data_IF_215532967034
#
_entry.id   IF_215532967034
#
_cell.length_a   1.000
_cell.length_b   1.000
_cell.length_c   1.000
_cell.angle_alpha   90.00
_cell.angle_beta   90.00
_cell.angle_gamma   90.00
#
_symmetry.space_group_name_H-M   'P 1'
#
loop_
_entity.id
_entity.type
_entity.pdbx_description
1 polymer ?
#
# COMPACT_ATOMS: atom_id res chain seq x y z
N UNK A 1 -5.24 -11.08 0.68
CA UNK A 1 -4.97 -9.95 1.82
C UNK A 1 -3.05 -9.95 1.86
N UNK A 2 -2.47 -9.12 2.27
CA UNK A 2 -1.14 -8.78 2.36
C UNK A 2 -0.72 -9.68 3.54
N UNK A 3 0.19 -10.77 3.69
CA UNK A 3 0.28 -11.52 4.21
C UNK A 3 0.72 -10.72 5.81
N UNK A 4 1.48 -9.82 5.66
CA UNK A 4 2.01 -8.83 7.29
C UNK A 4 0.65 -8.33 7.59
N UNK A 5 -0.36 -7.90 7.39
CA UNK A 5 -0.90 -7.38 7.46
C UNK A 5 -1.91 -8.75 7.86
N UNK A 6 -1.92 -9.16 7.49
CA UNK A 6 -3.60 -10.31 8.09
C UNK A 6 -2.65 -10.86 9.16
N UNK A 7 -0.77 -10.65 9.65
CA UNK A 7 -0.45 -11.37 10.75
C UNK A 7 -0.61 -10.05 11.72
N UNK A 8 -0.57 -8.85 11.39
CA UNK A 8 -0.92 -8.13 12.15
C UNK A 8 -2.37 -7.78 13.28
N UNK A 9 -3.16 -8.00 12.29
CA UNK A 9 -4.79 -8.01 12.21
C UNK A 9 -5.37 -9.23 13.01
N UNK A 10 -4.21 -10.70 13.35
CA UNK A 10 -4.82 -11.78 14.25
C UNK A 10 -4.37 -11.61 15.23
N UNK A 11 -3.38 -10.70 15.59
CA UNK A 11 -2.17 -10.38 16.74
C UNK A 11 -3.27 -9.30 17.80
N UNK A 12 -3.72 -8.40 16.54
CA UNK A 12 -4.46 -7.49 17.07
C UNK A 12 -6.08 -7.67 17.69
N UNK A 13 -6.53 -8.94 16.92
CA UNK A 13 -7.40 -9.55 17.37
C UNK A 13 -7.34 -10.46 18.77
N UNK A 14 -6.46 -11.17 18.90
CA UNK A 14 -5.89 -11.90 20.04
C UNK A 14 -5.88 -11.10 21.16
N UNK A 15 -5.66 -9.73 20.84
CA UNK A 15 -5.24 -9.28 22.32
C UNK A 15 -6.51 -8.01 22.30
N UNK A 16 -7.66 -8.45 21.77
CA UNK A 16 -8.74 -8.26 22.14
C UNK A 16 -10.32 -9.04 22.07
N UNK A 17 -9.94 -9.99 23.13
CA UNK A 17 -10.89 -11.41 22.27
C UNK A 17 -12.21 -10.92 23.04
N UNK A 18 -12.75 -10.08 23.87
CA UNK A 18 -13.79 -9.63 24.26
C UNK A 18 -14.26 -8.30 23.55
N UNK A 19 -14.29 -7.86 22.23
CA UNK A 19 -14.37 -6.81 21.74
C UNK A 19 -15.36 -7.64 20.36
N UNK A 20 -16.47 -6.98 20.23
CA UNK A 20 -17.68 -7.14 19.70
C UNK A 20 -16.97 -7.60 18.14
N UNK A 21 -17.43 -8.38 16.98
CA UNK A 21 -16.53 -7.96 15.82
C UNK A 21 -16.89 -6.88 15.11
N UNK A 22 -18.20 -5.85 15.61
CA UNK A 22 -18.64 -4.81 15.14
C UNK A 22 -17.65 -3.40 15.28
N UNK A 23 -16.96 -4.08 16.59
CA UNK A 23 -15.87 -2.92 16.75
C UNK A 23 -14.79 -2.32 15.63
N UNK A 24 -14.99 -1.23 15.50
CA UNK A 24 -14.17 -0.48 14.79
C UNK A 24 -12.10 -1.00 14.78
N UNK A 25 -11.63 -1.20 14.00
CA UNK A 25 -10.21 -1.90 14.01
C UNK A 25 -8.99 -1.05 14.64
N UNK A 26 -9.42 0.17 14.09
CA UNK A 26 -8.72 1.81 14.47
C UNK A 26 -9.28 2.25 15.37
N UNK A 27 -8.68 2.18 16.74
CA UNK A 27 -9.05 3.33 17.94
C UNK A 27 -8.64 4.97 17.48
N UNK A 28 -8.22 5.32 16.86
CA UNK A 28 -7.45 6.40 16.72
C UNK A 28 -7.75 6.76 15.06
N UNK A 29 -8.88 8.00 14.67
CA UNK A 29 -9.52 8.49 14.00
C UNK A 29 -8.36 9.44 12.88
N UNK A 30 -7.34 9.76 13.57
CA UNK A 30 -5.94 9.85 12.86
C UNK A 30 -5.10 10.42 14.33
N UNK A 31 -3.74 10.38 13.65
CA UNK A 31 -2.65 10.50 14.78
C UNK A 31 -1.54 11.63 14.16
N UNK A 32 -1.38 12.42 13.37
CA UNK A 32 -0.44 13.34 12.51
C UNK A 32 -0.28 14.07 13.66
N UNK A 33 -0.58 14.53 14.92
CA UNK A 33 0.23 15.21 15.86
C UNK A 33 1.41 14.52 16.55
N UNK A 34 1.07 12.69 16.70
CA UNK A 34 1.89 12.25 17.43
C UNK A 34 2.89 11.71 16.13
N UNK A 35 2.89 11.30 14.70
CA UNK A 35 3.78 11.11 14.28
C UNK A 35 4.50 12.68 13.78
N UNK A 36 4.38 13.90 14.01
CA UNK A 36 4.70 15.08 13.82
C UNK A 36 5.93 15.01 14.76
N UNK A 37 5.55 14.85 16.00
CA UNK A 37 6.42 15.08 17.56
C UNK A 37 7.58 13.74 17.68
N UNK A 38 6.97 12.47 16.74
CA UNK A 38 7.66 11.34 16.62
C UNK A 38 9.10 11.77 15.62
N UNK A 39 8.82 12.56 14.53
CA UNK A 39 9.62 12.71 13.23
C UNK A 39 10.53 13.79 14.05
N UNK A 40 10.11 14.63 14.80
CA UNK A 40 10.98 15.70 15.17
C UNK A 40 12.19 15.13 16.68
N UNK A 41 11.52 14.12 16.95
CA UNK A 41 12.16 13.34 18.18
C UNK A 41 13.56 12.70 17.74
N UNK A 42 13.47 12.14 16.20
CA UNK A 42 14.53 11.62 15.82
C UNK A 42 15.38 12.26 14.57
N UNK A 43 15.00 13.22 14.51
CA UNK A 43 15.20 14.36 13.23
C UNK A 43 15.13 14.13 11.94
N UNK A 44 13.69 13.87 11.67
CA UNK A 44 13.02 13.65 10.07
C UNK A 44 12.48 14.69 10.09
N UNK A 45 11.53 14.81 8.92
CA UNK A 45 10.94 15.95 8.29
C UNK A 45 9.47 15.21 9.09
N UNK A 46 8.76 16.48 9.04
CA UNK A 46 7.21 15.62 9.23
C UNK A 46 6.88 15.02 8.52
N UNK A 47 6.26 13.88 8.51
CA UNK A 47 5.79 12.76 7.84
C UNK A 47 4.20 12.87 8.55
N UNK A 48 3.04 12.93 7.00
CA UNK A 48 2.10 12.98 7.15
C UNK A 48 1.30 11.74 6.65
N UNK A 49 -0.06 11.62 6.75
CA UNK A 49 -0.81 10.55 6.43
C UNK A 49 -0.94 10.52 4.66
N UNK A 50 -0.51 11.45 4.36
CA UNK A 50 -0.85 11.29 2.39
C UNK A 50 0.91 10.54 2.47
N UNK A 51 1.87 11.24 3.24
CA UNK A 51 3.16 10.49 2.91
C UNK A 51 3.06 8.64 3.22
N UNK A 52 2.71 8.55 4.00
CA UNK A 52 2.00 6.84 4.03
C UNK A 52 1.46 6.26 3.78
N UNK A 53 0.58 7.18 2.94
CA UNK A 53 -0.64 5.99 1.28
C UNK A 53 0.64 6.37 0.30
N UNK A 54 1.63 7.02 -0.11
CA UNK A 54 2.75 7.43 -0.95
C UNK A 54 3.80 6.36 -1.36
N UNK A 55 3.82 6.00 0.31
CA UNK A 55 4.99 4.76 0.78
C UNK A 55 4.25 3.35 0.22
N UNK A 56 3.05 3.33 0.65
CA UNK A 56 2.07 1.95 0.34
C UNK A 56 1.88 1.74 -1.47
N UNK A 57 1.70 2.90 -1.88
CA UNK A 57 1.17 2.93 -3.55
C UNK A 57 2.89 2.23 -3.80
N UNK A 58 3.59 2.92 -3.64
CA UNK A 58 5.60 2.98 -4.06
C UNK A 58 5.82 1.22 -3.18
N UNK A 59 5.43 1.00 -2.70
CA UNK A 59 5.95 -0.63 -2.12
C UNK A 59 5.19 -1.22 -2.86
N UNK A 60 3.86 -1.11 -3.22
CA UNK A 60 3.23 -2.07 -3.88
C UNK A 60 3.29 -2.39 -5.19
N UNK A 61 4.04 -1.16 -6.14
CA UNK A 61 4.27 -0.86 -7.56
C UNK A 61 5.24 -1.82 -7.63
N UNK A 62 6.71 -1.44 -6.71
CA UNK A 62 7.89 -1.81 -6.49
C UNK A 62 8.05 -3.69 -6.54
N UNK A 63 6.98 -3.84 -5.58
CA UNK A 63 6.52 -5.51 -5.49
C UNK A 63 5.73 -6.12 -6.65
N UNK A 64 5.17 -5.47 -7.69
CA UNK A 64 4.81 -5.88 -8.96
C UNK A 64 3.40 -6.36 -9.13
N UNK A 65 2.59 -5.39 -7.92
CA UNK A 65 1.19 -5.14 -8.05
C UNK A 65 0.95 -4.11 -9.14
N UNK A 66 -0.13 -4.49 -10.03
CA UNK A 66 -0.29 -3.97 -11.00
C UNK A 66 -1.08 -2.07 -10.93
N UNK A 67 -0.89 -1.52 -11.30
CA UNK A 67 -1.48 -0.29 -11.24
C UNK A 67 -3.04 -0.18 -10.92
N UNK A 68 -3.66 -0.88 -11.74
CA UNK A 68 -4.82 -0.68 -11.75
C UNK A 68 -5.53 -1.32 -9.87
N UNK A 69 -4.96 -2.12 -9.40
CA UNK A 69 -4.75 -2.66 -8.42
C UNK A 69 -4.68 -2.13 -7.31
N UNK A 70 -3.57 -1.54 -7.21
CA UNK A 70 -3.32 -0.35 -6.19
C UNK A 70 -4.13 0.83 -6.32
N UNK A 71 -4.62 1.27 -7.11
CA UNK A 71 -5.75 2.13 -7.58
C UNK A 71 -6.84 2.18 -6.79
N UNK A 72 -6.92 0.52 -6.97
CA UNK A 72 -8.60 0.37 -6.58
C UNK A 72 -8.05 0.36 -4.66
N UNK A 73 -7.44 0.00 -4.43
CA UNK A 73 -7.02 0.26 -2.98
C UNK A 73 -6.34 1.17 -2.44
N UNK A 74 -6.06 2.61 -3.11
CA UNK A 74 -6.13 3.63 -2.84
C UNK A 74 -7.54 4.54 -3.00
N UNK A 75 -8.48 3.78 -3.49
CA UNK A 75 -9.99 4.19 -3.42
C UNK A 75 -10.24 5.22 -4.41
N UNK A 76 -8.91 5.62 -5.95
CA UNK A 76 -9.25 5.93 -7.00
C UNK A 76 -10.38 5.35 -8.12
N UNK A 77 -11.43 6.27 -8.78
CA UNK A 77 -12.15 5.03 -9.18
C UNK A 77 -11.90 5.60 -10.65
N UNK A 78 -10.95 5.79 -11.09
CA UNK A 78 -10.33 6.30 -12.48
C UNK A 78 -9.71 5.14 -13.46
N UNK A 79 -9.79 4.11 -13.25
CA UNK A 79 -9.54 2.87 -13.84
C UNK A 79 -7.87 2.97 -13.61
N UNK A 80 -7.36 3.39 -12.69
CA UNK A 80 -5.84 3.83 -12.47
C UNK A 80 -5.12 4.99 -13.47
N UNK A 81 -5.93 5.54 -13.41
CA UNK A 81 -5.26 6.66 -14.86
C UNK A 81 -4.74 7.66 -13.65
N UNK A 82 -4.75 8.50 -12.76
CA UNK A 82 -4.01 9.21 -11.52
C UNK A 82 -2.48 8.24 -10.94
N UNK A 83 -2.59 6.81 -10.48
CA UNK A 83 -1.75 6.13 -10.00
C UNK A 83 -0.59 5.96 -11.31
N UNK A 84 -0.79 5.35 -12.13
CA UNK A 84 -0.43 5.72 -13.38
C UNK A 84 0.70 7.00 -13.82
N UNK A 85 0.18 8.18 -14.07
CA UNK A 85 0.39 9.43 -13.48
C UNK A 85 1.46 9.88 -12.60
N UNK A 86 1.41 9.52 -11.47
CA UNK A 86 1.76 9.42 -10.36
C UNK A 86 3.03 8.74 -10.14
N UNK A 87 2.84 7.12 -10.49
CA UNK A 87 4.16 6.04 -10.32
C UNK A 87 4.01 4.92 -11.12
N UNK A 88 4.08 5.58 -12.52
CA UNK A 88 3.94 4.28 -13.55
C UNK A 88 5.58 4.07 -14.03
N UNK A 89 6.44 5.44 -13.69
CA UNK A 89 8.18 5.75 -14.03
C UNK A 89 8.29 4.59 -13.16
N UNK A 90 7.41 3.95 -12.17
CA UNK A 90 8.20 2.80 -10.88
C UNK A 90 8.15 1.59 -11.74
N UNK A 91 7.78 0.91 -12.84
CA UNK A 91 7.30 -0.29 -13.53
C UNK A 91 8.08 -0.25 -14.29
N UNK A 92 9.23 0.29 -15.06
CA UNK A 92 10.09 0.23 -15.81
C UNK A 92 10.91 -1.34 -16.00
N UNK A 93 11.18 -1.43 -15.21
CA UNK A 93 12.07 -3.01 -14.72
C UNK A 93 11.28 -4.05 -14.99
N UNK A 94 9.66 -3.85 -14.17
CA UNK A 94 8.96 -5.11 -14.11
C UNK A 94 8.09 -5.11 -15.52
N UNK A 95 8.21 -3.95 -16.26
CA UNK A 95 7.89 -4.30 -17.77
C UNK A 95 8.38 -4.56 -18.63
N UNK A 96 9.74 -4.77 -18.42
CA UNK A 96 10.93 -5.49 -19.05
C UNK A 96 10.50 -6.90 -18.69
N UNK A 97 10.15 -7.42 -17.07
CA UNK A 97 10.66 -8.60 -16.99
C UNK A 97 8.86 -9.23 -17.40
N UNK A 98 7.66 -9.04 -17.23
CA UNK A 98 6.86 -9.11 -17.84
C UNK A 98 6.63 -9.55 -19.28
N UNK A 99 7.50 -8.47 -20.42
CA UNK A 99 7.73 -9.13 -21.79
C UNK A 99 7.98 -10.63 -21.45
N UNK A 100 9.11 -10.45 -21.00
CA UNK A 100 9.54 -12.11 -21.29
C UNK A 100 9.04 -13.39 -20.71
N UNK A 101 7.53 -13.20 -20.75
CA UNK A 101 6.37 -13.87 -19.99
C UNK A 101 5.31 -14.44 -21.27
N UNK A 102 5.41 -13.17 -22.31
CA UNK A 102 4.56 -13.40 -23.11
C UNK A 102 5.12 -14.43 -24.30
N UNK A 103 4.51 -15.31 -25.18
CA UNK A 103 4.44 -16.14 -25.70
C UNK A 103 3.11 -16.17 -26.73
N UNK A 104 3.84 -16.54 -27.93
CA UNK A 104 2.79 -16.83 -29.03
C UNK A 104 1.81 -18.00 -29.34
N UNK A 105 2.64 -19.13 -28.84
CA UNK A 105 2.11 -20.42 -28.78
C UNK A 105 2.91 -21.11 -30.35
N UNK A 106 4.19 -20.33 -30.43
CA UNK A 106 4.75 -20.45 -31.75
C UNK A 106 6.06 -21.51 -31.34
N UNK A 107 6.37 -22.68 -32.11
CA UNK A 107 7.43 -23.25 -32.06
C UNK A 107 8.80 -22.49 -32.45
N UNK A 108 10.05 -22.92 -31.74
CA UNK A 108 11.27 -21.48 -31.49
C UNK A 108 11.39 -22.94 -33.29
#
# INVERSE_FOLDING_TARGET
MIPELEKMLRELRAQRPDEPSSATVMRVFECQNSMTHAAAKIGMKRITHHDLRHLFATICIESGVDIPTVSRWLGHKDGGALCMKTYGHLRQDHSLAQAQRVSFGMAA
#
